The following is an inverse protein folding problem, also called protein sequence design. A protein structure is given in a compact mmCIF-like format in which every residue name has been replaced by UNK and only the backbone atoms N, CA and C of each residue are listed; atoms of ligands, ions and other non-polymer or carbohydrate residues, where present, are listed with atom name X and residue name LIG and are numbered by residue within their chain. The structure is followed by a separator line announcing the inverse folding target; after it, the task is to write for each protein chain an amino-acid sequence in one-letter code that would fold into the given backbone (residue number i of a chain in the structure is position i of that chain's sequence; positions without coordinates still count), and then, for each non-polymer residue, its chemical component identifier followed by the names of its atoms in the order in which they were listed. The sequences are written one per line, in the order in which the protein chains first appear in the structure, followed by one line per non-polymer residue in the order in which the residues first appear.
data_IF_377683441746
#
_entry.id   IF_377683441746
#
_cell.length_a   1.000
_cell.length_b   1.000
_cell.length_c   1.000
_cell.angle_alpha   90.00
_cell.angle_beta   90.00
_cell.angle_gamma   90.00
#
_symmetry.space_group_name_H-M   'P 1'
#
loop_
_entity.id
_entity.type
_entity.pdbx_description
1 polymer ?
#
# COMPACT_ATOMS: atom_id res chain seq x y z
N UNK A 1 8.39 -27.29 31.67
CA UNK A 1 8.77 -26.28 30.90
C UNK A 1 9.87 -27.08 29.34
N UNK A 2 9.38 -27.67 28.79
CA UNK A 2 10.55 -28.25 27.33
C UNK A 2 9.63 -28.09 26.28
N UNK A 3 8.91 -27.77 26.18
CA UNK A 3 7.42 -28.36 24.86
C UNK A 3 7.73 -26.57 24.47
N UNK A 4 7.99 -25.76 24.61
CA UNK A 4 7.62 -24.20 23.56
C UNK A 4 9.06 -24.37 23.39
N UNK A 5 9.99 -25.05 23.22
CA UNK A 5 11.31 -25.27 22.39
C UNK A 5 11.41 -25.49 21.28
N UNK A 6 10.62 -26.49 21.72
CA UNK A 6 11.21 -27.77 19.86
C UNK A 6 9.68 -26.96 18.94
N UNK A 7 8.72 -26.85 19.35
CA UNK A 7 7.91 -25.86 18.65
C UNK A 7 8.23 -24.41 17.73
N UNK A 8 9.14 -23.71 18.47
CA UNK A 8 9.99 -22.52 17.66
C UNK A 8 11.14 -22.76 17.23
N UNK A 9 11.53 -23.90 17.56
CA UNK A 9 12.98 -24.62 16.36
C UNK A 9 12.63 -25.36 15.39
N UNK A 10 11.29 -25.99 15.28
CA UNK A 10 10.56 -26.05 14.07
C UNK A 10 9.99 -25.31 13.02
N UNK A 11 9.49 -24.09 13.74
CA UNK A 11 8.56 -23.01 12.76
C UNK A 11 10.37 -22.20 12.61
N UNK A 12 11.20 -21.90 13.38
CA UNK A 12 12.69 -21.25 12.51
C UNK A 12 13.09 -22.27 11.30
N UNK A 13 12.80 -23.40 11.69
CA UNK A 13 14.20 -24.60 10.36
C UNK A 13 12.91 -24.21 9.25
N UNK A 14 11.60 -24.88 9.52
CA UNK A 14 10.46 -24.51 8.18
C UNK A 14 11.14 -22.95 7.73
N UNK A 15 10.95 -22.05 8.27
CA UNK A 15 11.06 -20.73 7.69
C UNK A 15 12.89 -20.39 7.21
N UNK A 16 13.48 -20.81 7.60
CA UNK A 16 15.08 -21.12 6.81
C UNK A 16 14.96 -21.83 5.99
N UNK A 17 13.91 -23.00 5.46
CA UNK A 17 14.13 -24.01 4.72
C UNK A 17 13.08 -23.54 3.41
N UNK A 18 11.97 -22.90 3.98
CA UNK A 18 11.57 -21.88 2.96
C UNK A 18 12.21 -21.09 2.08
N UNK A 19 13.37 -19.82 3.30
CA UNK A 19 13.83 -18.79 2.33
C UNK A 19 15.10 -19.54 1.59
N UNK A 20 15.19 -20.43 1.69
CA UNK A 20 16.50 -21.34 1.30
C UNK A 20 15.91 -22.00 -0.39
N UNK A 21 15.16 -22.45 0.12
CA UNK A 21 13.95 -22.72 -1.55
C UNK A 21 13.71 -21.44 -1.89
N UNK A 22 13.08 -19.92 -1.73
CA UNK A 22 13.10 -18.79 -2.60
C UNK A 22 14.09 -18.73 -3.06
N UNK A 23 15.37 -18.23 -2.26
CA UNK A 23 16.57 -18.03 -2.88
C UNK A 23 17.16 -18.31 -4.08
N UNK A 24 16.97 -20.14 -4.17
CA UNK A 24 17.36 -20.91 -4.60
C UNK A 24 16.40 -20.87 -5.81
N UNK A 25 14.80 -20.52 -5.85
CA UNK A 25 14.07 -20.29 -7.17
C UNK A 25 14.32 -18.87 -7.71
N UNK A 26 14.77 -17.69 -6.89
CA UNK A 26 15.13 -16.40 -7.43
C UNK A 26 16.65 -16.41 -8.25
N UNK A 27 17.15 -17.76 -7.83
CA UNK A 27 18.37 -17.24 -8.41
C UNK A 27 18.63 -18.35 -9.63
N UNK A 28 17.47 -19.38 -9.72
CA UNK A 28 16.82 -20.29 -10.96
C UNK A 28 16.15 -18.96 -12.09
N UNK A 29 15.34 -17.95 -11.30
CA UNK A 29 14.85 -17.01 -12.66
C UNK A 29 15.46 -16.38 -13.00
N UNK A 30 16.26 -15.47 -12.33
CA UNK A 30 17.11 -14.35 -12.25
C UNK A 30 18.42 -14.54 -12.66
N UNK A 31 19.15 -15.54 -12.47
CA UNK A 31 20.39 -15.49 -12.66
C UNK A 31 20.77 -16.57 -13.82
N UNK A 32 20.08 -17.47 -14.24
CA UNK A 32 19.79 -18.38 -15.36
C UNK A 32 19.93 -18.06 -16.33
N UNK A 33 18.87 -17.10 -16.29
CA UNK A 33 19.22 -16.44 -17.72
C UNK A 33 20.13 -15.42 -18.44
N UNK A 34 20.78 -14.58 -17.19
CA UNK A 34 22.00 -14.23 -17.55
C UNK A 34 23.29 -14.55 -17.44
N UNK A 35 23.68 -15.68 -16.30
CA UNK A 35 24.65 -16.57 -16.20
C UNK A 35 24.70 -18.05 -17.06
N UNK A 36 24.07 -18.09 -17.62
CA UNK A 36 24.23 -19.17 -18.78
C UNK A 36 24.99 -19.10 -19.95
N UNK A 37 25.36 -17.88 -19.99
CA UNK A 37 26.76 -17.65 -21.44
C UNK A 37 27.76 -17.90 -20.44
N UNK A 38 28.12 -17.53 -19.20
CA UNK A 38 29.97 -17.30 -18.85
C UNK A 38 29.82 -17.98 -17.39
N UNK A 39 28.68 -18.44 -16.76
CA UNK A 39 28.58 -19.14 -15.49
C UNK A 39 29.29 -20.57 -15.21
N UNK A 40 28.83 -21.34 -16.25
CA UNK A 40 29.44 -22.59 -16.18
C UNK A 40 31.55 -22.57 -16.34
N UNK A 41 32.22 -22.20 -17.50
CA UNK A 41 32.92 -22.07 -17.38
C UNK A 41 33.47 -20.77 -16.25
N UNK A 42 32.94 -19.96 -15.55
CA UNK A 42 33.83 -19.00 -14.45
C UNK A 42 33.25 -20.31 -13.14
N UNK A 43 33.01 -21.47 -13.09
CA UNK A 43 32.73 -21.85 -12.03
C UNK A 43 34.09 -23.03 -12.28
N UNK A 44 34.03 -23.75 -14.04
CA UNK A 44 34.91 -24.37 -14.04
C UNK A 44 36.53 -23.97 -13.61
N UNK A 45 36.72 -22.63 -14.40
CA UNK A 45 37.63 -22.00 -13.79
C UNK A 45 38.07 -22.32 -12.57
N UNK A 46 37.40 -21.44 -11.47
CA UNK A 46 37.48 -21.66 -9.97
C UNK A 46 38.00 -22.74 -9.48
N UNK A 47 37.05 -23.74 -9.65
CA UNK A 47 37.41 -25.37 -9.65
C UNK A 47 38.31 -25.73 -10.17
N UNK A 48 39.12 -25.40 -11.26
CA UNK A 48 40.46 -25.79 -11.68
C UNK A 48 41.36 -25.40 -10.97
N UNK A 49 41.40 -24.11 -10.92
CA UNK A 49 42.27 -23.17 -10.29
C UNK A 49 42.78 -23.47 -8.73
N UNK A 50 41.70 -23.64 -8.34
CA UNK A 50 41.48 -23.88 -6.91
C UNK A 50 42.11 -25.10 -5.83
N UNK A 51 42.11 -26.57 -7.02
CA UNK A 51 42.30 -27.62 -7.00
C UNK A 51 44.17 -27.92 -7.52
N UNK A 52 44.71 -26.88 -8.41
CA UNK A 52 46.05 -27.24 -9.09
C UNK A 52 46.91 -26.37 -8.18
N UNK A 53 46.36 -25.08 -7.57
CA UNK A 53 47.31 -24.03 -7.17
C UNK A 53 46.82 -24.47 -5.56
N UNK A 54 47.78 -24.47 -4.23
CA UNK A 54 47.67 -24.42 -3.32
C UNK A 54 47.31 -22.75 -3.06
N UNK A 55 48.52 -21.69 -3.06
CA UNK A 55 48.42 -20.28 -3.77
C UNK A 55 47.30 -19.46 -4.30
N UNK A 56 46.45 -20.11 -4.92
CA UNK A 56 45.53 -19.23 -5.31
C UNK A 56 44.05 -19.85 -4.37
N UNK A 57 43.86 -20.72 -3.34
CA UNK A 57 43.07 -20.98 -2.58
C UNK A 57 42.37 -19.93 -2.12
N UNK A 58 43.05 -18.85 -1.37
CA UNK A 58 42.29 -17.90 -0.56
C UNK A 58 41.42 -16.99 -2.08
N UNK A 59 42.58 -16.78 -3.18
CA UNK A 59 41.67 -16.06 -4.41
C UNK A 59 40.16 -16.61 -4.79
N UNK A 60 39.94 -18.16 -4.74
CA UNK A 60 39.18 -18.92 -4.79
C UNK A 60 38.10 -18.97 -4.13
N UNK A 61 38.35 -18.47 -2.58
CA UNK A 61 37.34 -18.10 -1.35
C UNK A 61 36.88 -16.72 -1.61
N UNK A 62 37.77 -15.57 -1.74
CA UNK A 62 37.09 -14.40 -2.00
C UNK A 62 36.29 -14.46 -3.28
N UNK A 63 36.94 -14.79 -4.91
CA UNK A 63 35.33 -15.19 -5.67
C UNK A 63 34.12 -15.69 -5.61
N UNK A 64 34.71 -17.04 -4.77
CA UNK A 64 33.15 -17.41 -4.14
C UNK A 64 32.55 -16.65 -2.95
N UNK A 65 33.03 -16.02 -2.21
CA UNK A 65 32.45 -15.01 -1.15
C UNK A 65 31.61 -13.90 -1.96
N UNK A 66 32.18 -13.53 -2.90
CA UNK A 66 31.91 -12.14 -3.86
C UNK A 66 30.54 -12.62 -4.58
N UNK A 67 30.81 -13.74 -5.08
CA UNK A 67 29.25 -14.42 -6.08
C UNK A 67 28.22 -14.23 -4.78
N UNK A 68 28.57 -15.06 -3.89
CA UNK A 68 27.61 -15.10 -2.48
C UNK A 68 26.77 -14.01 -2.09
N UNK A 69 27.61 -13.11 -1.93
CA UNK A 69 27.51 -11.52 -1.76
C UNK A 69 26.70 -11.05 -2.33
N UNK A 70 26.74 -11.23 -3.64
CA UNK A 70 26.55 -10.39 -4.65
C UNK A 70 24.98 -11.14 -5.36
N UNK A 71 25.08 -12.50 -5.01
CA UNK A 71 23.75 -13.13 -4.96
C UNK A 71 22.45 -12.88 -3.95
N UNK A 72 23.08 -12.77 -2.82
CA UNK A 72 22.27 -12.32 -1.75
C UNK A 72 21.55 -11.05 -1.88
N UNK A 73 22.56 -9.99 -2.39
CA UNK A 73 21.79 -8.50 -2.68
C UNK A 73 20.98 -8.70 -3.77
N UNK A 74 21.23 -9.20 -4.89
CA UNK A 74 19.85 -9.56 -5.97
C UNK A 74 19.32 -10.13 -5.44
N UNK A 75 19.17 -11.51 -4.44
CA UNK A 75 17.94 -11.83 -3.93
C UNK A 75 17.04 -11.05 -3.19
N UNK A 76 17.60 -10.34 -2.11
CA UNK A 76 17.25 -8.90 -1.74
C UNK A 76 16.45 -8.04 -2.14
N UNK A 77 17.21 -7.71 -3.21
CA UNK A 77 16.39 -6.48 -3.85
C UNK A 77 14.79 -7.18 -4.70
N UNK A 78 15.14 -8.30 -5.09
CA UNK A 78 13.92 -9.22 -5.75
C UNK A 78 12.96 -8.98 -4.32
N UNK A 79 13.33 -9.57 -3.71
CA UNK A 79 12.45 -9.63 -2.11
C UNK A 79 11.33 -8.80 -2.18
N UNK A 80 12.23 -7.80 -1.74
CA UNK A 80 11.86 -6.22 -1.32
C UNK A 80 11.27 -5.89 -2.62
N UNK A 81 11.18 -6.13 -3.92
CA UNK A 81 10.07 -5.89 -5.02
C UNK A 81 8.78 -6.77 -4.62
N UNK A 82 8.95 -7.59 -3.97
CA UNK A 82 8.05 -8.96 -4.40
C UNK A 82 6.84 -8.47 -3.14
N UNK A 83 7.21 -7.53 -1.73
CA UNK A 83 6.58 -6.97 -1.07
C UNK A 83 5.60 -6.47 -1.28
N UNK A 84 4.24 -6.70 -0.63
CA UNK A 84 3.41 -5.41 -1.22
C UNK A 84 3.12 -4.46 -0.80
N UNK A 85 3.40 -3.11 -1.03
CA UNK A 85 3.13 -1.87 -1.10
C UNK A 85 2.41 -1.50 -1.90
N UNK A 86 1.59 -0.52 -0.58
CA UNK A 86 0.50 0.58 -1.21
C UNK A 86 0.97 1.50 -1.09
N UNK A 87 0.85 2.38 -2.08
CA UNK A 87 0.95 4.21 -1.72
C UNK A 87 0.33 5.13 -1.90
N UNK A 88 -0.13 6.07 -1.46
CA UNK A 88 -0.96 6.92 -1.14
C UNK A 88 -0.60 8.38 -2.36
N UNK A 89 -1.82 8.40 -3.46
CA UNK A 89 -1.68 9.78 -3.76
C UNK A 89 -2.12 10.82 -3.19
N UNK A 90 -2.14 12.13 -4.16
CA UNK A 90 -3.19 13.02 -4.49
C UNK A 90 -4.97 13.23 -3.80
N UNK A 91 -4.97 13.84 -3.34
CA UNK A 91 -6.29 14.22 -3.12
C UNK A 91 -6.37 15.28 -4.35
N UNK A 92 -8.03 14.77 -4.67
CA UNK A 92 -8.98 15.59 -6.13
C UNK A 92 -10.05 15.77 -6.18
N UNK A 93 -10.72 16.59 -6.28
CA UNK A 93 -12.14 16.61 -6.49
C UNK A 93 -13.03 16.59 -7.54
N UNK A 94 -13.66 15.86 -8.01
CA UNK A 94 -15.01 16.00 -8.88
C UNK A 94 -15.75 15.92 -8.99
N UNK A 95 -16.27 16.51 -10.48
CA UNK A 95 -18.14 16.61 -10.42
C UNK A 95 -18.53 15.15 -11.16
N UNK A 96 -19.69 14.55 -10.32
CA UNK A 96 -20.28 13.73 -10.58
C UNK A 96 -22.30 14.33 -11.02
N UNK A 97 -22.37 14.25 -12.15
CA UNK A 97 -24.23 14.67 -12.07
C UNK A 97 -24.78 13.39 -11.39
N UNK A 98 -25.87 13.96 -10.83
CA UNK A 98 -27.05 12.46 -10.16
C UNK A 98 -27.99 12.55 -11.15
N UNK A 99 -28.79 11.34 -10.80
CA UNK A 99 -29.96 11.14 -11.36
C UNK A 99 -31.39 12.31 -11.43
N UNK A 100 -31.04 13.21 -10.44
CA UNK A 100 -32.08 14.07 -9.98
C UNK A 100 -31.37 15.31 -11.24
N UNK A 101 -33.03 15.68 -11.32
CA UNK A 101 -32.43 17.25 -11.87
C UNK A 101 -31.86 18.36 -11.70
N UNK A 102 -30.81 18.95 -11.99
CA UNK A 102 -30.44 20.34 -11.71
C UNK A 102 -29.34 19.64 -9.97
N UNK A 103 -28.86 18.53 -10.16
CA UNK A 103 -28.32 17.70 -8.74
C UNK A 103 -26.99 17.62 -9.23
N UNK A 104 -25.78 18.26 -8.62
CA UNK A 104 -24.50 17.66 -9.10
C UNK A 104 -23.45 17.25 -7.44
N UNK A 105 -23.42 16.52 -7.63
CA UNK A 105 -22.01 16.04 -6.37
C UNK A 105 -20.70 16.61 -6.77
N UNK A 106 -19.75 17.03 -5.50
CA UNK A 106 -18.10 17.03 -5.69
C UNK A 106 -17.88 15.75 -4.95
N UNK A 107 -17.94 15.14 -5.41
CA UNK A 107 -16.89 14.30 -4.47
C UNK A 107 -15.01 14.60 -4.73
N UNK A 108 -14.28 13.94 -2.80
CA UNK A 108 -12.86 13.91 -2.68
C UNK A 108 -12.95 12.75 -2.44
N UNK A 109 -11.81 12.46 -3.65
CA UNK A 109 -11.15 11.29 -3.75
C UNK A 109 -9.52 11.52 -3.04
N UNK A 110 -9.03 10.07 -2.90
CA UNK A 110 -7.68 9.71 -2.60
C UNK A 110 -7.40 8.92 -3.64
N UNK A 111 -6.37 9.25 -4.37
CA UNK A 111 -5.78 8.33 -5.21
C UNK A 111 -4.85 7.03 -4.47
N UNK A 112 -5.10 5.77 -4.43
CA UNK A 112 -4.56 4.65 -3.80
C UNK A 112 -4.00 3.86 -5.00
N UNK A 113 -2.42 3.49 -5.10
CA UNK A 113 -1.45 2.77 -6.16
C UNK A 113 -1.22 1.83 -5.60
N UNK A 114 -1.12 0.24 -6.10
CA UNK A 114 -0.11 -0.47 -6.07
C UNK A 114 0.95 -0.79 -6.87
N UNK A 115 2.05 0.12 -5.56
CA UNK A 115 3.66 -0.01 -6.02
C UNK A 115 4.59 -1.01 -6.41
N UNK A 116 4.02 -2.00 -6.38
CA UNK A 116 4.84 -3.58 -6.51
C UNK A 116 4.50 -4.34 -7.52
N UNK A 117 5.06 -5.09 -7.80
CA UNK A 117 5.23 -6.28 -8.47
C UNK A 117 3.89 -7.18 -8.18
N UNK A 118 3.40 -7.23 -6.85
CA UNK A 118 2.64 -8.10 -6.40
C UNK A 118 1.22 -7.48 -6.29
N UNK A 119 0.12 -8.01 -6.92
CA UNK A 119 -1.01 -7.72 -6.40
C UNK A 119 -1.57 -7.30 -4.92
N UNK A 120 -2.17 -6.74 -4.90
CA UNK A 120 -2.88 -6.02 -3.19
C UNK A 120 -4.35 -6.42 -2.89
N UNK A 121 -4.49 -7.43 -2.88
CA UNK A 121 -5.23 -8.32 -2.14
C UNK A 121 -6.29 -7.57 -0.62
N UNK A 122 -7.52 -7.25 -1.47
CA UNK A 122 -8.43 -7.21 -0.02
C UNK A 122 -8.02 -5.67 0.54
N UNK A 123 -8.09 -4.64 -0.77
CA UNK A 123 -7.98 -3.05 -0.46
C UNK A 123 -8.95 -2.73 0.50
N UNK A 124 -8.91 -1.33 1.52
CA UNK A 124 -10.08 -1.19 2.38
C UNK A 124 -9.36 0.01 2.57
N UNK A 125 -11.06 1.35 2.36
CA UNK A 125 -10.63 2.26 2.87
C UNK A 125 -11.58 2.65 4.02
N UNK A 126 -11.01 3.19 5.27
CA UNK A 126 -11.86 3.51 6.26
C UNK A 126 -11.56 4.83 6.47
N UNK A 127 -12.64 5.59 6.62
CA UNK A 127 -12.68 7.01 7.39
C UNK A 127 -12.95 7.03 9.08
N UNK A 128 -11.52 7.32 9.89
CA UNK A 128 -11.53 6.74 11.18
C UNK A 128 -12.24 7.90 11.86
N UNK A 129 -12.25 9.22 11.62
CA UNK A 129 -12.90 10.20 12.37
C UNK A 129 -13.27 11.05 11.51
N UNK A 130 -13.91 12.63 11.88
CA UNK A 130 -14.10 13.83 11.31
C UNK A 130 -13.78 14.57 12.44
N UNK A 131 -13.03 15.84 12.17
CA UNK A 131 -12.43 16.54 12.98
C UNK A 131 -13.10 18.39 12.20
N UNK A 132 -14.08 19.03 13.11
CA UNK A 132 -14.07 20.04 13.12
C UNK A 132 -13.45 21.60 13.62
N UNK A 133 -12.89 22.06 12.75
CA UNK A 133 -12.04 23.24 13.47
C UNK A 133 -12.60 24.32 14.58
N UNK A 134 -12.73 24.45 15.76
CA UNK A 134 -14.00 25.38 16.33
C UNK A 134 -13.14 25.95 17.45
N UNK A 135 -13.30 27.51 17.64
CA UNK A 135 -12.26 28.15 18.83
C UNK A 135 -10.52 27.76 18.93
N UNK A 136 -9.85 27.87 17.56
CA UNK A 136 -8.41 27.37 18.01
C UNK A 136 -7.95 25.74 18.32
N UNK A 137 -8.71 24.88 18.14
CA UNK A 137 -9.24 23.43 18.36
C UNK A 137 -9.41 22.66 17.39
N UNK A 138 -8.85 21.72 16.88
CA UNK A 138 -9.67 20.22 16.51
C UNK A 138 -11.00 19.36 17.55
N UNK A 139 -11.70 19.93 17.00
CA UNK A 139 -12.96 19.08 17.84
C UNK A 139 -13.88 18.25 16.97
N UNK A 140 -13.75 16.36 17.65
CA UNK A 140 -14.18 15.34 17.17
C UNK A 140 -16.15 15.89 16.73
N UNK A 141 -16.49 15.53 15.63
CA UNK A 141 -17.70 15.73 15.13
C UNK A 141 -18.48 14.51 15.77
N UNK A 142 -20.10 14.47 15.59
CA UNK A 142 -20.77 13.45 16.04
C UNK A 142 -20.43 12.27 14.97
N UNK A 143 -19.37 12.40 14.25
CA UNK A 143 -19.44 11.40 13.32
C UNK A 143 -17.84 10.37 13.46
N UNK A 144 -18.41 9.33 14.72
CA UNK A 144 -17.27 8.75 15.80
C UNK A 144 -17.55 7.51 15.36
N UNK A 145 -17.71 6.87 14.68
CA UNK A 145 -17.90 5.82 14.50
C UNK A 145 -17.02 5.66 13.28
N UNK A 146 -15.96 4.20 12.96
CA UNK A 146 -14.93 3.79 11.68
C UNK A 146 -16.05 3.50 11.01
N UNK A 147 -15.61 4.16 9.45
CA UNK A 147 -16.73 3.73 8.62
C UNK A 147 -15.81 3.49 7.08
N UNK A 148 -16.14 1.99 6.13
CA UNK A 148 -15.72 1.57 5.65
C UNK A 148 -16.26 2.03 4.43
N UNK A 149 -15.41 2.81 3.42
CA UNK A 149 -15.53 4.23 2.33
C UNK A 149 -15.37 2.50 1.21
N UNK A 150 -16.18 3.15 0.15
CA UNK A 150 -16.15 2.67 -1.16
C UNK A 150 -15.74 3.16 -2.30
N UNK A 151 -14.80 2.46 -2.97
CA UNK A 151 -14.38 2.56 -4.35
C UNK A 151 -15.16 3.09 -5.40
N UNK A 152 -14.39 4.11 -5.77
CA UNK A 152 -15.21 5.02 -7.22
C UNK A 152 -15.43 4.10 -7.92
N UNK A 153 -16.63 4.09 -8.93
CA UNK A 153 -17.49 3.40 -9.60
C UNK A 153 -17.49 1.67 -9.30
N UNK A 154 -17.04 1.29 -8.44
CA UNK A 154 -17.21 -0.26 -7.76
C UNK A 154 -18.25 -0.52 -6.86
N UNK A 155 -18.61 0.57 -5.60
CA UNK A 155 -19.42 0.76 -4.90
C UNK A 155 -19.31 -0.45 -3.37
N UNK A 156 -17.62 -1.01 -4.07
CA UNK A 156 -17.54 -1.94 -3.03
C UNK A 156 -16.48 -1.38 -2.07
N UNK A 157 -16.75 -1.95 -0.62
CA UNK A 157 -15.79 -1.78 0.77
C UNK A 157 -14.42 -2.12 0.70
N UNK A 158 -14.24 -3.35 -0.66
CA UNK A 158 -13.06 -4.16 -1.14
C UNK A 158 -12.94 -4.52 -2.32
N UNK A 159 -11.53 -4.07 -2.65
CA UNK A 159 -11.14 -4.42 -4.29
C UNK A 159 -9.44 -5.38 -3.72
N UNK A 160 -9.29 -6.18 -4.97
CA UNK A 160 -7.99 -6.07 -5.46
C UNK A 160 -7.59 -5.21 -6.79
N UNK A 161 -6.01 -4.34 -5.81
CA UNK A 161 -4.93 -3.90 -7.09
C UNK A 161 -4.38 -4.24 -7.72
N UNK A 162 -4.24 -4.76 -8.94
CA UNK A 162 -3.23 -5.41 -9.83
C UNK A 162 -2.23 -4.35 -9.89
N UNK A 163 -0.78 -5.04 -9.95
CA UNK A 163 0.83 -4.20 -10.20
C UNK A 163 0.47 -3.46 -11.23
N UNK A 164 0.67 -1.82 -10.52
CA UNK A 164 0.36 -0.73 -11.55
C UNK A 164 -0.50 -0.18 -11.86
N UNK A 165 -1.50 -0.55 -11.28
CA UNK A 165 -2.83 -0.19 -10.85
C UNK A 165 -2.80 1.15 -10.07
N UNK A 166 -3.83 2.10 -10.33
CA UNK A 166 -4.28 3.00 -9.28
C UNK A 166 -5.68 3.55 -9.45
N UNK A 167 -6.24 3.34 -8.45
CA UNK A 167 -7.83 3.65 -8.12
C UNK A 167 -8.16 4.38 -7.13
N UNK A 168 -9.13 5.12 -7.15
CA UNK A 168 -10.14 6.55 -6.16
C UNK A 168 -11.05 5.61 -5.46
N UNK A 169 -10.42 6.20 -4.28
CA UNK A 169 -11.22 6.05 -2.84
C UNK A 169 -12.22 7.27 -2.61
N UNK A 170 -13.52 6.91 -2.55
CA UNK A 170 -14.35 8.35 -2.78
C UNK A 170 -14.18 8.08 -0.92
N UNK A 171 -13.92 9.70 -0.31
CA UNK A 171 -13.96 9.86 0.96
C UNK A 171 -15.56 10.81 1.68
N UNK A 172 -15.71 11.67 0.66
CA UNK A 172 -17.47 12.18 0.96
C UNK A 172 -17.49 13.18 -0.20
N UNK A 173 -18.61 13.48 -0.28
CA UNK A 173 -18.90 14.02 -1.06
C UNK A 173 -20.12 15.26 -0.69
N UNK A 174 -20.16 16.21 -1.48
CA UNK A 174 -21.29 17.49 -1.26
C UNK A 174 -21.91 17.89 -2.53
N UNK A 175 -23.29 17.96 -1.76
CA UNK A 175 -24.62 18.26 -3.08
C UNK A 175 -24.65 19.67 -3.29
N UNK A 176 -25.15 20.28 -4.57
CA UNK A 176 -25.44 21.32 -4.79
C UNK A 176 -26.55 21.78 -4.44
N UNK A 177 -27.25 21.50 -4.10
CA UNK A 177 -28.92 21.58 -3.39
C UNK A 177 -28.60 22.01 -1.57
N UNK A 178 -27.36 21.10 -0.93
CA UNK A 178 -27.27 21.35 0.12
C UNK A 178 -25.97 21.33 0.31
N UNK A 179 -25.83 22.08 1.70
CA UNK A 179 -24.31 22.46 2.54
C UNK A 179 -23.52 21.09 2.93
N UNK A 180 -24.59 20.30 3.11
CA UNK A 180 -24.58 18.54 3.62
C UNK A 180 -23.10 17.67 2.97
N UNK A 181 -21.99 17.34 3.88
CA UNK A 181 -21.25 16.74 3.80
C UNK A 181 -21.52 15.42 4.26
N UNK A 182 -21.51 14.22 3.26
CA UNK A 182 -21.66 13.11 3.21
C UNK A 182 -20.49 12.16 3.19
N UNK A 183 -19.82 11.33 4.16
CA UNK A 183 -18.92 10.65 3.89
C UNK A 183 -19.06 9.35 3.08
N UNK A 184 -18.45 9.00 1.85
CA UNK A 184 -19.14 7.49 1.00
C UNK A 184 -18.69 6.22 1.35
N UNK A 185 -19.69 5.82 2.35
CA UNK A 185 -19.60 4.82 2.47
C UNK A 185 -20.74 3.37 2.61
N UNK A 186 -19.98 1.84 3.05
CA UNK A 186 -21.41 1.52 2.92
C UNK A 186 -22.23 1.14 3.18
N UNK A 187 -21.95 1.72 4.45
CA UNK A 187 -23.53 1.92 5.46
C UNK A 187 -23.82 3.53 6.01
N UNK A 188 -24.31 4.54 4.72
CA UNK A 188 -24.49 5.11 5.05
C UNK A 188 -26.10 6.15 5.59
N UNK A 189 -26.22 6.26 7.00
CA UNK A 189 -27.08 6.80 7.26
C UNK A 189 -27.04 7.95 7.70
N UNK A 190 -28.37 8.91 7.71
CA UNK A 190 -28.91 9.96 7.67
C UNK A 190 -28.17 11.01 8.89
N UNK A 191 -27.59 10.19 9.81
CA UNK A 191 -26.77 10.49 11.17
C UNK A 191 -25.32 10.85 10.86
N UNK A 192 -24.95 10.59 9.53
CA UNK A 192 -23.32 10.81 9.32
C UNK A 192 -22.97 12.13 8.44
N UNK A 193 -24.81 12.69 8.27
CA UNK A 193 -24.77 14.30 7.60
C UNK A 193 -23.80 15.12 8.41
N UNK A 194 -23.27 16.18 8.04
CA UNK A 194 -22.68 17.37 8.62
C UNK A 194 -22.57 18.27 7.82
N UNK A 195 -23.28 19.08 8.65
CA UNK A 195 -23.56 20.70 7.76
C UNK A 195 -22.40 21.44 7.87
N UNK A 196 -21.83 22.03 6.49
CA UNK A 196 -20.97 23.12 6.39
C UNK A 196 -21.22 24.56 6.77
N UNK A 197 -20.66 25.09 6.91
CA UNK A 197 -20.74 26.54 6.67
C UNK A 197 -19.78 27.18 6.13
N UNK A 198 -19.77 28.67 5.43
CA UNK A 198 -18.87 29.07 5.04
C UNK A 198 -17.70 29.61 6.02
N UNK A 199 -16.18 28.73 5.67
CA UNK A 199 -15.13 28.99 6.36
C UNK A 199 -15.14 27.91 7.17
N UNK A 200 -16.04 26.60 7.30
CA UNK A 200 -15.48 25.86 7.94
C UNK A 200 -14.20 24.83 7.76
N UNK A 201 -13.38 24.26 8.65
CA UNK A 201 -12.44 23.62 8.58
C UNK A 201 -12.61 22.47 8.98
N UNK A 202 -12.51 21.29 8.24
CA UNK A 202 -12.53 19.73 8.54
C UNK A 202 -11.38 19.19 8.37
N UNK A 203 -11.19 17.80 8.93
CA UNK A 203 -10.40 17.41 9.00
C UNK A 203 -10.51 15.69 9.11
N UNK A 204 -10.36 14.91 7.95
CA UNK A 204 -10.24 13.28 7.62
C UNK A 204 -9.74 13.26 8.04
N UNK A 205 -9.83 12.25 8.52
CA UNK A 205 -8.70 10.92 9.00
C UNK A 205 -9.11 9.50 8.35
N UNK A 206 -8.02 9.29 7.67
CA UNK A 206 -8.02 8.24 6.40
C UNK A 206 -7.16 6.78 6.72
N UNK A 207 -7.70 5.61 6.78
CA UNK A 207 -6.58 4.71 7.15
C UNK A 207 -7.22 3.77 5.79
N UNK A 208 -5.81 3.45 4.35
CA UNK A 208 -5.87 2.16 3.50
C UNK A 208 -5.13 1.25 4.08
N UNK A 209 -6.19 -0.04 3.89
CA UNK A 209 -4.71 -1.56 4.33
C UNK A 209 -5.32 -2.37 3.00
N UNK A 210 -4.03 -3.24 2.91
CA UNK A 210 -4.41 -4.73 2.16
C UNK A 210 -4.29 -5.23 3.00
N UNK A 211 -4.59 -6.73 2.23
CA UNK A 211 -3.72 -8.12 3.29
C UNK A 211 -2.17 -8.02 3.28
N UNK A 212 -1.62 -8.28 3.69
CA UNK A 212 -0.27 -8.50 4.70
C UNK A 212 0.31 -7.06 3.55
N UNK A 213 0.27 -6.14 4.00
CA UNK A 213 0.55 -4.57 3.70
C UNK A 213 0.52 -3.87 5.06
N UNK A 214 1.20 -3.14 5.83
CA UNK A 214 1.16 -2.17 6.54
C UNK A 214 0.44 -1.14 6.09
N UNK A 215 -0.64 -0.72 7.17
CA UNK A 215 -1.63 -0.11 6.69
C UNK A 215 -1.69 1.36 6.73
N UNK A 216 -1.77 2.16 5.54
CA UNK A 216 -1.34 3.85 5.77
C UNK A 216 -2.12 4.36 6.54
N UNK A 217 -2.06 5.30 6.70
CA UNK A 217 -2.73 6.64 7.08
C UNK A 217 -2.67 8.03 6.98
N UNK A 218 -3.68 8.62 6.00
CA UNK A 218 -3.41 10.25 5.83
C UNK A 218 -4.36 10.75 6.12
N UNK A 219 -4.34 11.93 6.39
CA UNK A 219 -5.63 13.16 6.71
C UNK A 219 -5.34 14.33 5.73
N UNK A 220 -6.85 15.04 5.35
CA UNK A 220 -6.70 15.90 4.49
C UNK A 220 -7.81 16.93 4.86
N UNK A 221 -7.12 18.45 5.53
CA UNK A 221 -7.80 19.31 5.44
C UNK A 221 -8.50 19.76 4.84
N UNK A 222 -9.90 20.39 4.51
CA UNK A 222 -11.05 20.66 3.71
C UNK A 222 -11.35 21.87 4.43
N UNK A 223 -11.10 23.05 3.37
CA UNK A 223 -11.75 24.53 4.09
C UNK A 223 -12.81 24.74 2.76
N UNK A 224 -14.33 24.93 3.56
CA UNK A 224 -15.62 25.20 2.70
C UNK A 224 -15.70 26.97 2.53
N UNK A 225 -15.16 26.99 0.91
CA UNK A 225 -15.63 28.67 0.61
C UNK A 225 -17.09 28.83 0.98
N UNK A 226 -17.54 29.87 -0.11
CA UNK A 226 -18.63 30.65 -0.20
C UNK A 226 -20.11 29.94 -0.82
N UNK A 227 -19.30 29.17 -2.09
CA UNK A 227 -19.85 28.13 -2.66
C UNK A 227 -20.40 26.89 -2.22
N UNK A 228 -21.36 25.74 -2.42
CA UNK A 228 -21.36 24.74 -2.00
C UNK A 228 -19.74 23.66 -2.73
N UNK A 229 -19.46 23.86 -3.67
CA UNK A 229 -18.49 23.54 -4.65
C UNK A 229 -16.72 24.08 -3.87
N UNK A 230 -17.07 25.22 -3.30
CA UNK A 230 -15.82 25.79 -3.33
C UNK A 230 -15.19 25.19 -1.81
N UNK A 231 -13.79 24.17 -2.40
CA UNK A 231 -13.46 23.53 -1.37
C UNK A 231 -12.13 23.11 -1.82
N UNK A 232 -11.03 23.97 -0.81
CA UNK A 232 -9.56 23.65 -0.71
C UNK A 232 -9.20 22.48 -0.01
N UNK A 233 -8.23 22.46 -0.48
CA UNK A 233 -7.58 20.59 0.31
C UNK A 233 -6.06 21.14 0.53
N UNK A 234 -5.75 20.28 1.73
CA UNK A 234 -4.27 20.51 2.08
C UNK A 234 -3.90 19.72 2.16
#
# INVERSE_FOLDING_TARGET
MPRLTEGFRSFVDGMRLKLLLDYWHAIRVHAWERIWGAGPLGIAFVFYTVYRAPSLRFLGWVIAWSVFVAGYYAWRAYHLRLIPKLELGSFRTIYTPTNAPNLQRKFVQLLVKCATESPLDNCRGQLLRILKWSNGEWRPTHVDESLDLLWSNIDMPSIALEPGDDRQLDIFFVDSGTRNISPFAERMSMRLLLVSAPSDIFRFDVRVAAKDCPPKYVSVKVTFGQNWDDLALE
#
